data_IF_346147218186
#
_entry.id   IF_346147218186
#
_cell.length_a   1.000
_cell.length_b   1.000
_cell.length_c   1.000
_cell.angle_alpha   90.00
_cell.angle_beta   90.00
_cell.angle_gamma   90.00
#
_symmetry.space_group_name_H-M   'P 1'
#
loop_
_entity.id
_entity.type
_entity.pdbx_description
1 polymer ?
#
# COMPACT_ATOMS: atom_id res chain seq x y z
N UNK A 1 -4.79 -15.49 6.24
CA UNK A 1 -5.37 -15.51 7.28
C UNK A 1 -4.98 -14.63 8.02
N UNK A 2 -3.00 -14.01 8.73
CA UNK A 2 -2.55 -13.39 9.00
C UNK A 2 -3.10 -11.92 8.70
N UNK A 3 -2.95 -11.95 7.62
CA UNK A 3 -3.30 -10.01 6.65
C UNK A 3 -4.60 -9.55 7.14
N UNK A 4 -5.31 -10.76 6.80
CA UNK A 4 -6.89 -10.13 7.08
C UNK A 4 -7.73 -9.84 8.32
N UNK A 5 -7.60 -11.63 9.09
CA UNK A 5 -8.18 -12.16 10.40
C UNK A 5 -7.03 -11.18 11.14
N UNK A 6 -6.07 -11.12 11.33
CA UNK A 6 -4.87 -11.28 12.31
C UNK A 6 -4.95 -12.16 13.36
N UNK A 7 -4.85 -13.37 12.97
CA UNK A 7 -4.42 -14.67 13.51
C UNK A 7 -4.06 -15.38 12.69
N UNK A 8 -3.20 -16.26 13.17
CA UNK A 8 -2.60 -17.76 12.75
C UNK A 8 -2.77 -18.86 13.35
N UNK A 9 -3.64 -19.91 12.52
CA UNK A 9 -3.81 -20.95 13.07
C UNK A 9 -2.86 -22.38 12.96
N UNK A 10 -2.38 -22.65 14.08
CA UNK A 10 -1.01 -24.39 13.89
C UNK A 10 -2.12 -25.03 14.19
N UNK A 11 -2.12 -26.01 13.36
CA UNK A 11 -2.95 -27.12 14.24
C UNK A 11 -3.76 -27.16 14.27
N UNK A 12 -4.76 -27.09 15.51
CA UNK A 12 -6.08 -27.11 16.29
C UNK A 12 -6.17 -25.49 17.11
N UNK A 13 -4.79 -24.78 17.38
CA UNK A 13 -4.76 -23.41 17.70
C UNK A 13 -4.86 -22.43 16.91
N UNK A 14 -5.41 -21.56 17.47
CA UNK A 14 -5.56 -20.07 17.00
C UNK A 14 -4.72 -19.25 17.73
N UNK A 15 -3.91 -18.80 17.16
CA UNK A 15 -3.35 -17.51 17.73
C UNK A 15 -3.19 -16.19 17.16
N UNK A 16 -4.11 -15.22 18.09
CA UNK A 16 -4.52 -13.84 17.40
C UNK A 16 -2.66 -12.69 17.81
N UNK A 17 -2.86 -12.59 16.38
CA UNK A 17 -1.27 -11.66 16.65
C UNK A 17 -1.25 -9.90 16.68
N UNK A 18 0.04 -9.94 17.77
CA UNK A 18 -0.15 -8.39 18.47
C UNK A 18 -0.35 -7.47 17.62
N UNK A 19 -1.07 -6.54 18.27
CA UNK A 19 -1.48 -5.36 17.60
C UNK A 19 0.28 -3.94 17.99
N UNK A 20 0.72 -3.13 17.42
CA UNK A 20 0.25 -3.32 15.96
C UNK A 20 0.86 -3.95 15.39
N UNK A 21 -0.06 -4.85 13.96
CA UNK A 21 0.23 -6.00 13.54
C UNK A 21 0.38 -5.25 11.71
N UNK A 22 2.08 -5.05 11.40
CA UNK A 22 1.95 -4.77 10.15
C UNK A 22 3.07 -5.84 8.92
N UNK A 23 2.45 -5.91 7.50
CA UNK A 23 3.10 -6.51 6.61
C UNK A 23 3.55 -6.05 5.72
N UNK A 24 4.84 -6.02 5.65
CA UNK A 24 5.89 -5.80 4.54
C UNK A 24 6.12 -7.10 3.49
N UNK A 25 6.00 -6.87 2.14
CA UNK A 25 7.04 -7.93 0.92
C UNK A 25 7.58 -6.79 0.16
N UNK A 26 8.53 -7.63 -0.44
CA UNK A 26 9.38 -7.05 -1.30
C UNK A 26 9.17 -7.77 -2.30
N UNK A 27 9.25 -7.48 -3.42
CA UNK A 27 9.24 -7.89 -5.58
C UNK A 27 10.33 -7.48 -5.79
N UNK A 28 11.06 -8.70 -6.51
CA UNK A 28 12.10 -7.82 -7.41
C UNK A 28 11.68 -7.98 -8.89
N UNK A 29 11.26 -7.14 -9.87
CA UNK A 29 10.79 -7.64 -10.98
C UNK A 29 11.41 -8.02 -12.00
N UNK A 30 12.40 -7.79 -11.84
CA UNK A 30 13.86 -8.70 -12.81
C UNK A 30 13.66 -9.90 -12.60
N UNK A 31 13.69 -10.87 -11.82
CA UNK A 31 13.58 -12.14 -11.74
C UNK A 31 12.96 -12.69 -11.72
N UNK A 32 12.69 -13.34 -13.16
CA UNK A 32 11.27 -14.40 -13.43
C UNK A 32 12.14 -15.26 -13.43
N UNK A 33 13.17 -16.21 -13.01
CA UNK A 33 13.40 -17.18 -13.28
C UNK A 33 13.34 -17.93 -11.80
N UNK A 34 12.84 -19.11 -11.15
CA UNK A 34 13.05 -19.30 -9.93
C UNK A 34 11.90 -18.47 -8.92
N UNK A 35 10.95 -17.56 -9.34
CA UNK A 35 10.29 -16.80 -8.36
C UNK A 35 9.24 -16.79 -8.09
N UNK A 36 8.49 -17.50 -7.39
CA UNK A 36 7.05 -17.72 -7.17
C UNK A 36 6.45 -16.44 -6.93
N UNK A 37 5.67 -16.24 -8.78
CA UNK A 37 4.39 -14.66 -8.06
C UNK A 37 3.33 -15.34 -7.25
N UNK A 38 3.03 -14.14 -6.13
CA UNK A 38 1.91 -14.29 -5.73
C UNK A 38 0.77 -14.24 -6.28
N UNK A 39 -0.25 -15.21 -6.28
CA UNK A 39 -1.44 -15.11 -6.87
C UNK A 39 -2.08 -13.17 -6.75
N UNK A 40 -2.87 -13.21 -8.02
CA UNK A 40 -3.36 -11.59 -8.01
C UNK A 40 -4.64 -11.34 -6.71
N UNK A 41 -5.15 -12.23 -6.27
CA UNK A 41 -6.01 -12.30 -4.90
C UNK A 41 -4.95 -12.24 -3.99
N UNK A 42 -4.22 -12.64 -3.60
CA UNK A 42 -3.28 -12.36 -2.56
C UNK A 42 -2.65 -11.34 -2.25
N UNK A 43 -1.85 -10.23 -3.61
CA UNK A 43 -1.53 -9.38 -3.99
C UNK A 43 -2.54 -8.18 -3.72
N UNK A 44 -3.66 -8.26 -3.93
CA UNK A 44 -5.28 -7.52 -3.90
C UNK A 44 -5.07 -6.83 -2.54
N UNK A 45 -4.92 -8.23 -1.12
CA UNK A 45 -4.67 -7.76 0.31
C UNK A 45 -4.08 -6.58 0.77
N UNK A 46 -2.56 -6.36 0.13
CA UNK A 46 -2.33 -5.45 0.53
C UNK A 46 -2.19 -4.00 0.24
N UNK A 47 -2.56 -3.29 1.25
CA UNK A 47 -3.20 -1.64 1.38
C UNK A 47 -2.49 -1.00 0.27
N UNK A 48 -1.08 -1.29 0.09
CA UNK A 48 -0.51 -0.21 -1.14
C UNK A 48 0.51 -1.00 -1.61
N UNK A 49 0.81 -0.35 -3.01
CA UNK A 49 2.41 -0.74 -3.65
C UNK A 49 3.02 0.32 -4.09
N UNK A 50 4.22 0.55 -3.33
CA UNK A 50 5.15 1.59 -3.63
C UNK A 50 6.72 1.21 -4.64
N UNK A 51 6.24 1.40 -5.57
CA UNK A 51 7.57 1.23 -6.58
C UNK A 51 8.57 2.39 -6.21
N UNK A 52 9.62 1.83 -6.02
CA UNK A 52 11.39 2.33 -6.03
C UNK A 52 11.59 2.35 -7.63
N UNK A 53 12.25 3.68 -7.94
CA UNK A 53 13.15 4.04 -9.12
C UNK A 53 14.31 3.72 -8.52
N UNK A 54 15.05 4.27 -9.58
CA UNK A 54 16.88 4.34 -9.46
C UNK A 54 16.81 5.84 -8.65
N UNK A 55 18.05 5.50 -7.92
CA UNK A 55 18.44 6.43 -7.19
C UNK A 55 19.17 7.56 -8.04
N UNK A 56 18.79 8.96 -7.60
CA UNK A 56 19.98 10.12 -8.30
C UNK A 56 21.12 9.75 -8.70
N UNK A 57 21.92 10.16 -9.54
CA UNK A 57 23.56 9.98 -9.84
C UNK A 57 24.38 10.56 -7.93
N UNK A 58 24.09 11.57 -7.55
CA UNK A 58 24.34 11.82 -6.16
C UNK A 58 24.63 11.14 -5.24
N UNK A 59 22.75 10.41 -5.02
CA UNK A 59 22.73 9.43 -4.33
C UNK A 59 23.85 7.94 -4.67
N UNK A 60 23.52 7.94 -5.93
CA UNK A 60 24.16 6.47 -6.52
C UNK A 60 25.86 6.72 -6.21
N UNK A 61 26.36 7.87 -6.08
CA UNK A 61 27.83 8.16 -6.21
C UNK A 61 28.01 7.51 -4.28
N UNK A 62 26.66 7.99 -3.63
CA UNK A 62 27.35 7.86 -2.25
C UNK A 62 27.09 6.76 -1.79
N UNK A 63 25.91 5.68 -2.62
CA UNK A 63 25.75 4.10 -2.47
C UNK A 63 27.19 3.87 -2.88
N UNK A 64 27.76 4.12 -3.48
CA UNK A 64 29.40 3.27 -4.45
C UNK A 64 30.28 3.52 -2.99
N UNK A 65 30.23 4.76 -2.34
CA UNK A 65 31.20 5.41 -1.81
C UNK A 65 30.83 4.29 -0.39
N UNK A 66 29.78 4.10 0.48
CA UNK A 66 29.07 3.51 1.03
C UNK A 66 29.45 2.28 1.53
N UNK A 67 29.32 1.32 0.38
CA UNK A 67 29.10 0.16 0.16
C UNK A 67 30.67 -0.57 -0.31
N UNK A 68 31.35 0.47 -0.61
CA UNK A 68 32.67 -0.66 0.38
C UNK A 68 33.12 -0.44 1.55
N UNK A 69 32.61 0.22 2.60
CA UNK A 69 32.82 -0.50 3.77
C UNK A 69 31.56 -1.34 4.58
N UNK A 70 31.75 -2.29 4.77
CA UNK A 70 30.34 -3.34 5.03
C UNK A 70 30.43 -3.25 6.15
N UNK A 71 29.53 -2.12 6.57
CA UNK A 71 28.55 -2.20 7.44
C UNK A 71 27.48 -3.00 8.05
N UNK A 72 27.29 -3.53 8.57
CA UNK A 72 26.61 -4.63 9.63
C UNK A 72 25.55 -3.39 9.79
N UNK A 73 24.18 -3.75 9.64
CA UNK A 73 23.03 -3.32 10.29
C UNK A 73 23.66 -2.96 11.46
N UNK A 74 23.63 -2.69 13.01
CA UNK A 74 24.26 -2.81 13.63
C UNK A 74 25.35 -1.74 14.02
N UNK A 75 25.26 -0.98 12.82
CA UNK A 75 26.70 0.05 12.62
C UNK A 75 25.86 1.42 12.29
N UNK A 76 24.29 1.23 12.13
CA UNK A 76 23.46 2.57 11.66
C UNK A 76 22.76 2.74 12.99
N UNK A 77 22.94 2.00 14.23
CA UNK A 77 22.84 2.59 15.62
C UNK A 77 21.33 3.55 15.39
N UNK A 78 20.13 2.69 14.96
CA UNK A 78 19.06 3.34 14.40
C UNK A 78 18.10 3.18 15.66
N UNK A 79 17.27 3.70 15.86
CA UNK A 79 16.50 4.28 17.41
C UNK A 79 15.10 4.01 16.78
N UNK A 80 14.37 3.73 17.54
CA UNK A 80 12.89 3.80 17.33
C UNK A 80 12.51 5.07 17.63
N UNK A 81 11.42 5.66 16.75
CA UNK A 81 11.07 6.85 16.48
C UNK A 81 9.84 7.34 16.91
N UNK A 82 9.03 5.98 16.85
CA UNK A 82 7.16 5.50 17.43
C UNK A 82 6.98 4.29 17.98
N UNK A 83 5.99 4.75 19.14
CA UNK A 83 6.35 3.40 19.81
C UNK A 83 4.76 2.38 19.48
N UNK A 84 4.52 1.08 19.82
CA UNK A 84 3.73 0.30 18.95
C UNK A 84 2.15 1.15 19.71
N UNK A 85 1.91 2.00 21.11
CA UNK A 85 1.30 2.61 21.63
C UNK A 85 1.08 3.60 20.78
N UNK A 86 1.85 4.96 19.92
CA UNK A 86 1.57 5.87 19.45
C UNK A 86 1.07 5.42 18.13
N UNK A 87 1.36 4.20 17.45
CA UNK A 87 0.75 3.96 16.24
C UNK A 87 -1.08 3.29 16.48
N UNK A 88 -1.12 2.61 17.22
CA UNK A 88 -2.16 2.38 17.35
C UNK A 88 -3.32 3.80 17.90
N UNK A 89 -2.65 5.04 18.40
CA UNK A 89 -3.15 6.37 19.10
C UNK A 89 -3.84 7.04 17.20
N UNK A 90 -2.76 7.23 16.34
CA UNK A 90 -2.62 7.70 14.99
C UNK A 90 -3.35 6.97 14.22
N UNK A 91 -3.79 5.32 14.30
CA UNK A 91 -4.82 4.38 13.88
C UNK A 91 -6.23 4.96 13.96
N UNK A 92 -6.34 5.00 15.46
CA UNK A 92 -7.42 5.78 16.10
C UNK A 92 -7.72 6.89 15.12
N UNK A 93 -6.95 7.85 15.63
CA UNK A 93 -7.20 9.47 14.79
C UNK A 93 -7.39 9.34 13.40
N UNK A 94 -6.96 8.43 12.99
CA UNK A 94 -7.44 8.47 11.07
C UNK A 94 -8.65 7.33 11.37
N UNK A 95 -9.44 7.29 12.64
CA UNK A 95 -10.79 6.59 12.12
C UNK A 95 -11.43 7.68 12.04
N UNK A 96 -11.08 8.83 13.05
CA UNK A 96 -11.90 10.04 13.13
C UNK A 96 -12.57 11.53 12.06
N UNK A 97 -11.30 10.55 11.04
CA UNK A 97 -11.35 12.03 10.41
C UNK A 97 -12.15 12.14 9.32
N UNK A 98 -13.24 13.23 9.12
CA UNK A 98 -14.33 13.64 8.47
C UNK A 98 -13.78 12.91 6.92
N UNK A 99 -15.23 12.20 6.21
CA UNK A 99 -14.83 12.04 4.99
C UNK A 99 -16.26 12.06 4.36
N UNK A 100 -16.89 13.05 3.14
CA UNK A 100 -17.76 13.70 2.94
C UNK A 100 -18.22 12.52 2.16
N UNK A 101 -19.79 12.48 1.71
CA UNK A 101 -20.32 11.91 0.84
C UNK A 101 -19.76 12.15 -0.65
N UNK A 102 -19.81 13.06 -1.18
CA UNK A 102 -19.00 13.49 -2.46
C UNK A 102 -17.75 12.75 -2.52
N UNK A 103 -16.83 12.95 -1.69
CA UNK A 103 -15.68 12.17 -1.73
C UNK A 103 -15.59 10.76 -1.77
N UNK A 104 -17.09 10.16 -0.88
CA UNK A 104 -16.99 8.56 -1.28
C UNK A 104 -17.63 8.13 -2.75
N UNK A 105 -18.18 9.03 -3.29
CA UNK A 105 -19.02 8.96 -4.60
C UNK A 105 -18.22 8.69 -5.77
N UNK A 106 -16.72 10.03 -5.47
CA UNK A 106 -15.71 10.33 -6.40
C UNK A 106 -14.23 8.93 -6.23
N UNK A 107 -14.67 8.49 -4.91
CA UNK A 107 -13.74 7.17 -4.79
C UNK A 107 -14.22 5.94 -5.54
N UNK A 108 -15.84 5.82 -5.34
CA UNK A 108 -16.88 4.86 -5.78
C UNK A 108 -16.63 4.89 -7.72
N UNK A 109 -16.63 6.23 -8.20
CA UNK A 109 -16.69 6.50 -9.54
C UNK A 109 -15.16 6.12 -10.12
N UNK A 110 -14.36 6.34 -9.35
CA UNK A 110 -12.49 6.54 -9.93
C UNK A 110 -12.83 4.49 -9.90
N UNK A 111 -12.88 3.98 -8.96
CA UNK A 111 -12.54 2.34 -8.78
C UNK A 111 -13.31 1.82 -10.02
N UNK A 112 -14.99 2.55 -10.09
CA UNK A 112 -15.87 1.78 -11.25
C UNK A 112 -15.35 2.39 -12.55
N UNK A 113 -14.83 2.91 -12.84
CA UNK A 113 -14.06 3.36 -14.38
C UNK A 113 -13.32 2.42 -14.45
N UNK A 114 -12.21 2.11 -13.97
CA UNK A 114 -11.86 0.61 -14.27
C UNK A 114 -12.17 -0.92 -14.54
N UNK A 115 -13.44 -1.08 -14.52
CA UNK A 115 -14.22 -1.64 -14.93
C UNK A 115 -14.72 -1.71 -15.73
N UNK A 116 -14.95 -0.49 -16.31
CA UNK A 116 -16.01 -0.09 -17.78
C UNK A 116 -14.79 -0.37 -18.88
N UNK A 117 -15.47 -1.43 -19.54
CA UNK A 117 -14.83 -1.75 -20.91
C UNK A 117 -15.10 -0.77 -22.22
N UNK A 118 -16.16 -0.05 -21.78
CA UNK A 118 -16.55 0.76 -23.00
C UNK A 118 -15.65 2.33 -22.64
N UNK A 119 -15.13 2.56 -21.59
CA UNK A 119 -14.23 3.45 -21.00
C UNK A 119 -13.20 3.57 -22.38
N UNK A 120 -12.55 5.00 -22.53
CA UNK A 120 -11.91 5.14 -23.30
C UNK A 120 -10.33 4.74 -23.11
N UNK A 121 -9.98 3.73 -21.94
CA UNK A 121 -9.28 3.27 -21.92
C UNK A 121 -9.47 1.73 -21.70
N UNK A 122 -10.53 1.27 -21.14
CA UNK A 122 -10.95 -0.40 -21.03
C UNK A 122 -10.81 -1.43 -22.01
N UNK A 123 -10.39 -1.30 -23.29
CA UNK A 123 -10.01 -2.14 -24.02
C UNK A 123 -8.16 -2.62 -23.23
N UNK A 124 -7.29 -1.25 -22.52
CA UNK A 124 -6.28 -2.09 -22.21
C UNK A 124 -6.32 -2.49 -20.79
N UNK A 125 -7.56 -2.94 -20.09
CA UNK A 125 -7.98 -3.35 -18.88
C UNK A 125 -8.34 -4.83 -18.68
N UNK A 126 -7.67 -5.67 -18.58
CA UNK A 126 -8.27 -7.23 -18.50
C UNK A 126 -8.94 -7.39 -17.02
N UNK A 127 -8.25 -7.20 -16.70
CA UNK A 127 -9.00 -6.84 -14.58
C UNK A 127 -8.85 -5.34 -13.94
N UNK A 128 -10.29 -4.95 -13.97
CA UNK A 128 -10.20 -3.81 -13.44
C UNK A 128 -10.14 -3.98 -11.36
N UNK A 129 -9.80 -2.90 -10.68
CA UNK A 129 -9.91 -3.02 -9.36
C UNK A 129 -11.30 -3.64 -8.76
N UNK A 130 -10.68 -4.49 -7.73
CA UNK A 130 -11.83 -5.21 -6.58
C UNK A 130 -12.30 -4.19 -5.75
N UNK A 131 -13.70 -4.15 -5.31
CA UNK A 131 -13.94 -3.25 -3.95
C UNK A 131 -13.24 -2.90 -2.91
N UNK A 132 -11.88 -4.04 -2.75
CA UNK A 132 -10.53 -3.59 -1.76
C UNK A 132 -10.08 -2.14 -2.15
N UNK A 133 -10.41 -1.80 -3.28
CA UNK A 133 -9.53 -0.57 -3.59
C UNK A 133 -10.51 0.21 -3.21
N UNK A 134 -11.48 0.47 -3.42
CA UNK A 134 -12.26 1.74 -2.59
C UNK A 134 -12.41 1.55 -0.89
N UNK A 135 -11.85 0.28 -0.37
CA UNK A 135 -11.68 0.55 1.22
C UNK A 135 -10.76 0.88 1.18
N UNK A 136 -9.39 0.88 0.64
CA UNK A 136 -8.33 0.80 0.75
C UNK A 136 -7.80 2.52 0.53
N UNK A 137 -8.49 3.25 -0.64
CA UNK A 137 -8.59 4.23 -1.07
C UNK A 137 -9.24 5.37 -0.02
N UNK A 138 -10.31 4.98 0.76
CA UNK A 138 -10.93 5.57 1.76
C UNK A 138 -10.34 4.90 3.03
N UNK A 139 -9.74 4.61 3.08
CA UNK A 139 -8.46 4.84 4.65
C UNK A 139 -7.76 5.56 4.76
N UNK A 140 -6.28 5.36 3.29
CA UNK A 140 -5.34 5.60 2.54
C UNK A 140 -6.01 7.23 2.66
N UNK A 141 -6.77 7.99 2.19
CA UNK A 141 -7.18 9.28 1.80
C UNK A 141 -7.73 10.08 3.57
N UNK A 142 -7.88 9.18 4.45
CA UNK A 142 -8.17 9.30 5.74
C UNK A 142 -6.81 10.17 6.65
N UNK A 143 -5.91 8.98 6.32
CA UNK A 143 -4.51 9.01 6.64
C UNK A 143 -3.26 10.18 5.85
N UNK A 144 -3.45 9.94 4.54
CA UNK A 144 -3.25 11.25 3.88
C UNK A 144 -3.52 12.83 4.69
N UNK A 145 -4.85 13.29 4.95
CA UNK A 145 -5.48 13.99 5.55
C UNK A 145 -4.70 14.49 6.98
N UNK A 146 -4.63 13.42 7.59
CA UNK A 146 -4.34 13.66 9.19
C UNK A 146 -2.44 13.64 9.08
N UNK A 147 -2.08 12.86 8.00
CA UNK A 147 -0.66 13.44 7.60
C UNK A 147 -0.19 15.19 7.35
N UNK A 148 -1.46 15.36 6.80
CA UNK A 148 -1.63 16.88 6.31
C UNK A 148 -1.99 17.93 7.36
N UNK A 149 -1.98 17.41 8.37
CA UNK A 149 -2.54 18.10 9.59
C UNK A 149 -3.93 18.31 9.89
N UNK A 150 -5.13 17.43 9.01
CA UNK A 150 -6.46 18.07 8.52
C UNK A 150 -7.40 16.82 9.16
N UNK A 151 -8.25 17.21 9.66
CA UNK A 151 -9.75 16.43 10.38
C UNK A 151 -10.48 15.78 9.39
N UNK A 152 -10.31 16.81 7.89
CA UNK A 152 -11.18 16.14 6.88
C UNK A 152 -10.41 15.61 5.64
N UNK A 153 -11.04 14.71 4.77
CA UNK A 153 -9.93 14.39 3.17
C UNK A 153 -11.00 15.71 2.02
N UNK A 154 -10.07 15.65 1.17
CA UNK A 154 -10.23 16.27 -0.16
C UNK A 154 -9.83 15.55 -1.30
N UNK A 155 -10.42 15.85 -2.30
CA UNK A 155 -10.41 15.03 -3.64
C UNK A 155 -8.53 15.46 -3.75
N UNK A 156 -7.89 15.67 -3.47
CA UNK A 156 -6.48 15.47 -3.52
C UNK A 156 -5.50 14.74 -2.64
N UNK A 157 -5.82 14.32 -1.68
CA UNK A 157 -5.81 13.31 -0.49
C UNK A 157 -5.98 12.16 -1.45
N UNK A 158 -7.03 11.91 -1.99
CA UNK A 158 -7.82 10.36 -3.01
C UNK A 158 -6.39 10.62 -4.25
N UNK A 159 -6.40 11.44 -4.64
CA UNK A 159 -5.69 11.53 -6.11
C UNK A 159 -3.89 11.63 -5.93
N UNK A 160 -3.31 11.79 -4.50
CA UNK A 160 -2.37 11.50 -3.66
C UNK A 160 -1.79 9.91 -4.09
N UNK A 161 -3.16 9.55 -3.19
CA UNK A 161 -2.97 7.89 -3.45
C UNK A 161 -3.47 6.98 -4.15
N UNK A 162 -3.75 7.47 -5.09
CA UNK A 162 -4.53 6.70 -5.91
C UNK A 162 -3.66 5.25 -6.87
N UNK A 163 -2.84 5.95 -7.20
CA UNK A 163 -1.80 5.47 -7.84
C UNK A 163 -0.76 3.88 -7.09
N UNK A 164 -0.94 4.32 -5.67
CA UNK A 164 -0.16 3.57 -4.83
C UNK A 164 -1.20 2.14 -4.53
N UNK A 165 -2.45 2.82 -4.51
CA UNK A 165 -3.65 1.96 -3.91
C UNK A 165 -3.65 0.97 -5.45
N UNK A 166 -4.48 1.57 -6.61
CA UNK A 166 -4.52 0.87 -7.77
C UNK A 166 -3.82 -0.07 -8.27
N UNK A 167 -2.24 0.81 -8.62
CA UNK A 167 -1.24 -0.01 -9.33
C UNK A 167 -1.25 -1.56 -9.31
N UNK A 168 -1.56 -2.24 -8.58
CA UNK A 168 -1.19 -3.67 -8.08
C UNK A 168 -2.55 -4.69 -8.28
N UNK A 169 -3.82 -3.45 -8.30
CA UNK A 169 -4.99 -4.10 -8.60
C UNK A 169 -5.59 -4.01 -9.89
N UNK A 170 -5.20 -3.30 -11.14
CA UNK A 170 -5.46 -3.18 -12.39
C UNK A 170 -4.49 -4.37 -12.98
N UNK A 171 -4.95 -5.19 -13.36
CA UNK A 171 -4.39 -6.24 -14.61
C UNK A 171 -4.45 -5.36 -15.94
N UNK A 172 -3.53 -5.16 -17.42
CA UNK A 172 -3.25 -4.59 -18.07
C UNK A 172 -3.62 -5.94 -19.36
N UNK A 173 -4.48 -5.74 -20.05
CA UNK A 173 -4.37 -6.66 -21.05
C UNK A 173 -2.93 -6.49 -22.10
N UNK A 174 -2.03 -7.60 -22.14
CA UNK A 174 -1.03 -7.82 -23.43
C UNK A 174 -2.08 -7.99 -24.89
N UNK A 175 -2.12 -6.25 -25.81
CA UNK A 175 -2.51 -6.44 -26.98
C UNK A 175 -1.78 -5.82 -27.74
#
# INVERSE_FOLDING_TARGET
EAMQERQVTIGKQTFKLPEPFFVMATQNPIETEGVYFLPEAQIDRFLIKIVFGYPAKEDEMRVMEENVTFKKFEDFKLKAIVSPEKIIYMQKMTHDIYLDTKIKKYILDLVSKTREKDSKYGEYIELGCSPRASIALFIMAKAEALLQGRNFVIPKDVMTIAQNVMRHRIILSYK
#
